data_IF_392729943429
#
_entry.id   IF_392729943429
#
_cell.length_a   1.000
_cell.length_b   1.000
_cell.length_c   1.000
_cell.angle_alpha   90.00
_cell.angle_beta   90.00
_cell.angle_gamma   90.00
#
_symmetry.space_group_name_H-M   'P 1'
#
loop_
_entity.id
_entity.type
_entity.pdbx_description
1 polymer ?
#
# COMPACT_ATOMS: atom_id res chain seq x y z
N UNK A 1 -38.88 -14.10 -48.26
CA UNK A 1 -39.74 -14.05 -47.06
C UNK A 1 -40.95 -12.96 -47.03
N UNK A 2 -42.12 -13.16 -47.14
CA UNK A 2 -43.42 -12.11 -47.41
C UNK A 2 -43.44 -11.65 -45.81
N UNK A 3 -43.34 -9.58 -45.68
CA UNK A 3 -43.12 -9.50 -44.52
C UNK A 3 -44.24 -9.45 -43.58
N UNK A 4 -44.77 -10.32 -43.99
CA UNK A 4 -45.47 -10.94 -42.81
C UNK A 4 -44.86 -11.97 -42.20
N UNK A 5 -44.23 -12.62 -43.03
CA UNK A 5 -43.10 -14.04 -41.97
C UNK A 5 -41.88 -13.00 -40.67
N UNK A 6 -41.79 -12.29 -41.08
CA UNK A 6 -40.52 -11.37 -41.08
C UNK A 6 -41.08 -10.64 -39.39
N UNK A 7 -42.33 -10.05 -39.48
CA UNK A 7 -42.97 -9.49 -38.01
C UNK A 7 -43.15 -10.41 -37.33
N UNK A 8 -43.31 -12.31 -38.27
CA UNK A 8 -43.59 -13.17 -37.23
C UNK A 8 -42.92 -13.79 -36.26
N UNK A 9 -41.43 -13.90 -37.00
CA UNK A 9 -40.25 -14.18 -36.78
C UNK A 9 -39.52 -12.81 -35.45
N UNK A 10 -39.92 -11.28 -36.04
CA UNK A 10 -39.36 -10.13 -35.01
C UNK A 10 -40.35 -10.42 -33.84
N UNK A 11 -41.70 -10.98 -33.49
CA UNK A 11 -42.29 -11.10 -32.01
C UNK A 11 -42.18 -12.50 -31.81
N UNK A 12 -41.63 -13.52 -32.29
CA UNK A 12 -41.02 -14.89 -31.58
C UNK A 12 -40.11 -14.53 -30.72
N UNK A 13 -39.28 -13.56 -31.48
CA UNK A 13 -37.70 -13.49 -31.10
C UNK A 13 -37.44 -12.02 -29.70
N UNK A 14 -38.89 -11.57 -29.93
CA UNK A 14 -39.05 -10.32 -28.71
C UNK A 14 -39.78 -11.45 -27.65
N UNK A 15 -40.86 -12.27 -28.03
CA UNK A 15 -41.21 -13.37 -26.97
C UNK A 15 -40.76 -14.47 -26.14
N UNK A 16 -39.05 -14.74 -26.99
CA UNK A 16 -38.17 -15.75 -26.24
C UNK A 16 -37.17 -14.43 -25.95
N UNK A 17 -36.98 -13.10 -26.00
CA UNK A 17 -35.59 -12.11 -25.00
C UNK A 17 -36.47 -11.73 -24.21
N UNK A 18 -38.18 -11.76 -23.81
CA UNK A 18 -38.78 -11.31 -22.57
C UNK A 18 -38.64 -12.46 -22.02
N UNK A 19 -38.77 -13.63 -22.02
CA UNK A 19 -38.49 -15.05 -20.72
C UNK A 19 -37.07 -15.48 -20.17
N UNK A 20 -35.91 -14.28 -20.57
CA UNK A 20 -34.63 -14.93 -20.37
C UNK A 20 -34.40 -13.38 -19.05
N UNK A 21 -35.13 -12.58 -19.10
CA UNK A 21 -34.79 -11.26 -18.08
C UNK A 21 -35.06 -12.07 -16.58
N UNK A 22 -34.36 -12.90 -16.10
CA UNK A 22 -34.69 -13.56 -14.80
C UNK A 22 -34.28 -12.37 -13.88
N UNK A 23 -35.01 -11.17 -13.97
CA UNK A 23 -34.81 -9.89 -12.69
C UNK A 23 -34.69 -10.96 -11.52
N UNK A 24 -33.17 -11.13 -11.33
CA UNK A 24 -32.88 -11.42 -9.91
C UNK A 24 -33.43 -10.25 -8.20
N UNK A 25 -34.56 -10.77 -8.50
CA UNK A 25 -35.15 -10.12 -7.28
C UNK A 25 -34.18 -10.24 -6.15
N UNK A 26 -33.09 -9.49 -5.99
CA UNK A 26 -33.05 -9.60 -4.52
C UNK A 26 -33.95 -8.99 -3.55
N UNK A 27 -34.34 -10.09 -3.05
CA UNK A 27 -35.17 -10.14 -1.78
C UNK A 27 -34.65 -9.18 -0.73
N UNK A 28 -35.68 -7.84 -0.80
CA UNK A 28 -35.57 -6.99 0.36
C UNK A 28 -35.99 -7.46 1.71
N UNK A 29 -34.64 -8.05 2.27
CA UNK A 29 -34.91 -9.02 3.45
C UNK A 29 -34.90 -7.71 4.74
N UNK A 30 -36.15 -8.15 5.31
CA UNK A 30 -36.39 -6.63 6.22
C UNK A 30 -34.48 -7.09 7.53
N UNK A 31 -34.78 -5.78 7.72
CA UNK A 31 -33.42 -5.53 8.37
C UNK A 31 -33.82 -6.28 10.35
N UNK A 32 -32.65 -7.01 10.51
CA UNK A 32 -32.76 -7.93 11.85
C UNK A 32 -32.03 -6.83 13.02
N UNK A 33 -32.38 -6.18 13.54
CA UNK A 33 -32.48 -5.46 14.64
C UNK A 33 -31.75 -5.74 15.85
N UNK A 34 -30.97 -5.78 16.35
CA UNK A 34 -30.49 -5.98 17.85
C UNK A 34 -30.14 -5.22 18.78
N UNK A 35 -30.16 -5.64 20.03
CA UNK A 35 -29.73 -4.74 21.26
C UNK A 35 -29.75 -5.54 22.44
N UNK A 36 -29.12 -5.22 23.69
CA UNK A 36 -29.08 -6.14 24.60
C UNK A 36 -28.09 -6.83 24.92
N UNK A 37 -28.95 -8.01 25.71
CA UNK A 37 -27.97 -8.84 26.30
C UNK A 37 -28.37 -9.94 25.77
N UNK A 38 -26.88 -10.82 24.86
CA UNK A 38 -27.09 -11.86 24.69
C UNK A 38 -26.75 -13.34 25.59
N UNK A 39 -28.10 -13.58 26.29
CA UNK A 39 -28.04 -14.44 27.36
C UNK A 39 -27.72 -15.90 27.08
N UNK A 40 -28.15 -16.38 26.12
CA UNK A 40 -27.41 -17.86 25.30
C UNK A 40 -27.31 -17.91 24.34
N UNK A 41 -26.03 -18.47 23.46
CA UNK A 41 -25.69 -18.95 22.52
C UNK A 41 -26.48 -18.57 21.31
N UNK A 42 -26.07 -17.94 20.68
CA UNK A 42 -26.86 -17.22 19.31
C UNK A 42 -25.81 -17.48 17.88
N UNK A 43 -26.63 -17.71 16.80
CA UNK A 43 -25.87 -17.17 15.31
C UNK A 43 -26.68 -16.43 14.86
N UNK A 44 -25.28 -15.73 13.89
CA UNK A 44 -25.92 -14.92 13.83
C UNK A 44 -25.95 -14.94 11.60
N UNK A 45 -26.56 -14.93 11.60
CA UNK A 45 -26.89 -15.95 9.55
C UNK A 45 -26.96 -14.97 8.61
N UNK A 46 -25.89 -15.13 7.62
CA UNK A 46 -25.86 -14.33 6.12
C UNK A 46 -27.22 -14.29 5.84
N UNK A 47 -28.37 -15.23 6.09
CA UNK A 47 -29.82 -15.27 5.75
C UNK A 47 -30.62 -14.73 6.73
N UNK A 48 -30.23 -13.89 7.99
CA UNK A 48 -30.73 -12.52 8.53
C UNK A 48 -30.15 -11.64 8.55
N UNK A 49 -29.16 -11.31 7.62
CA UNK A 49 -28.35 -10.09 7.53
C UNK A 49 -29.20 -9.28 6.50
N UNK A 50 -28.74 -7.58 6.83
CA UNK A 50 -28.04 -7.22 7.65
C UNK A 50 -29.04 -7.01 8.90
N UNK A 51 -27.75 -7.23 10.13
CA UNK A 51 -27.84 -7.04 11.63
C UNK A 51 -27.71 -5.69 11.78
N UNK A 52 -28.65 -5.03 12.38
CA UNK A 52 -28.60 -3.66 12.54
C UNK A 52 -28.51 -3.29 14.10
N UNK A 53 -27.55 -2.90 14.54
CA UNK A 53 -27.47 -1.92 15.74
C UNK A 53 -28.08 -1.33 16.40
N UNK A 54 -29.13 -1.26 16.92
CA UNK A 54 -30.11 -0.28 17.94
C UNK A 54 -30.12 0.06 19.53
N UNK A 55 -28.82 -0.83 19.17
CA UNK A 55 -28.23 -0.43 20.86
C UNK A 55 -27.33 -1.40 21.18
N UNK A 56 -26.63 -0.81 22.49
CA UNK A 56 -25.36 -1.41 22.69
C UNK A 56 -25.45 -3.27 23.02
N UNK A 57 -25.05 -4.10 22.45
CA UNK A 57 -24.79 -5.30 22.71
C UNK A 57 -24.10 -6.12 23.92
N UNK A 58 -24.51 -6.92 24.89
CA UNK A 58 -23.50 -7.82 25.43
C UNK A 58 -23.28 -9.26 25.27
N UNK A 59 -22.55 -9.89 24.89
CA UNK A 59 -22.34 -11.22 24.92
C UNK A 59 -22.05 -11.57 26.13
N UNK A 60 -23.38 -12.36 26.77
CA UNK A 60 -23.16 -12.70 28.49
C UNK A 60 -21.78 -13.68 28.35
N UNK A 61 -21.40 -13.89 29.86
CA UNK A 61 -20.38 -15.09 30.09
C UNK A 61 -20.78 -16.53 30.15
N UNK A 62 -20.27 -17.00 29.24
CA UNK A 62 -20.52 -18.64 29.18
C UNK A 62 -20.94 -18.52 27.78
N UNK A 63 -21.53 -17.07 27.12
CA UNK A 63 -22.14 -17.16 25.91
C UNK A 63 -21.68 -17.25 24.71
N UNK A 64 -21.72 -17.49 24.00
CA UNK A 64 -21.31 -17.63 22.41
C UNK A 64 -22.08 -16.63 21.81
N UNK A 65 -21.79 -15.69 20.73
CA UNK A 65 -22.24 -15.17 20.10
C UNK A 65 -21.35 -15.86 18.57
N UNK A 66 -21.91 -16.28 17.65
CA UNK A 66 -21.25 -17.28 16.50
C UNK A 66 -21.81 -15.84 15.08
N UNK A 67 -21.25 -15.38 14.38
CA UNK A 67 -21.44 -14.40 13.05
C UNK A 67 -20.69 -15.54 12.10
N UNK A 68 -21.38 -15.93 11.35
CA UNK A 68 -21.70 -16.51 9.98
C UNK A 68 -20.22 -15.94 8.63
N UNK A 69 -20.34 -16.65 8.03
CA UNK A 69 -19.53 -15.97 6.92
C UNK A 69 -21.02 -15.34 5.68
N UNK A 70 -20.56 -13.57 5.44
CA UNK A 70 -21.24 -13.29 4.45
C UNK A 70 -22.38 -12.70 5.44
N UNK A 71 -22.10 -12.34 6.75
CA UNK A 71 -22.84 -11.55 7.41
C UNK A 71 -22.77 -10.22 7.56
N UNK A 72 -23.40 -9.01 7.69
CA UNK A 72 -23.16 -7.90 7.57
C UNK A 72 -23.73 -7.49 8.89
N UNK A 73 -23.06 -6.70 9.65
CA UNK A 73 -23.39 -5.91 10.68
C UNK A 73 -23.29 -4.03 10.86
N UNK A 74 -24.44 -3.41 10.70
CA UNK A 74 -24.86 -2.48 10.51
C UNK A 74 -24.70 -1.17 11.23
N UNK A 75 -24.38 0.08 12.15
CA UNK A 75 -24.81 1.05 12.80
C UNK A 75 -26.49 1.45 12.36
N UNK A 76 -27.37 1.80 13.56
CA UNK A 76 -28.03 2.60 13.48
C UNK A 76 -28.29 4.08 13.17
N UNK A 77 -28.46 4.54 11.87
CA UNK A 77 -28.25 5.93 11.66
C UNK A 77 -28.19 7.30 12.27
N UNK A 78 -29.12 6.97 13.35
CA UNK A 78 -29.39 8.19 14.15
C UNK A 78 -28.92 8.28 15.49
N UNK A 79 -27.69 7.83 16.08
CA UNK A 79 -26.86 7.55 16.95
C UNK A 79 -25.44 7.84 16.89
N UNK A 80 -24.62 7.93 18.10
CA UNK A 80 -23.29 8.10 18.20
C UNK A 80 -23.02 6.55 18.43
N UNK A 81 -22.23 6.10 17.80
CA UNK A 81 -21.78 4.21 17.66
C UNK A 81 -22.29 3.41 19.16
N UNK A 82 -22.93 2.40 18.90
CA UNK A 82 -22.87 1.64 19.50
C UNK A 82 -21.79 0.61 19.34
N UNK A 83 -21.96 -0.13 20.43
CA UNK A 83 -20.38 -1.21 20.77
C UNK A 83 -21.26 -2.88 20.70
N UNK A 84 -20.48 -3.41 20.40
CA UNK A 84 -20.59 -5.10 21.33
C UNK A 84 -19.67 -5.25 22.24
N UNK A 85 -19.89 -5.48 23.09
CA UNK A 85 -19.45 -5.84 24.51
C UNK A 85 -19.03 -7.44 24.57
N UNK A 86 -17.96 -8.46 24.68
CA UNK A 86 -18.04 -9.05 25.15
C UNK A 86 -17.38 -9.97 26.02
N UNK A 87 -18.18 -10.40 26.90
CA UNK A 87 -17.74 -10.89 28.10
C UNK A 87 -17.43 -12.43 27.93
N UNK A 88 -18.06 -13.40 27.09
CA UNK A 88 -18.33 -14.35 26.77
C UNK A 88 -17.25 -14.74 25.08
N UNK A 89 -17.53 -15.20 24.56
CA UNK A 89 -17.03 -15.97 23.29
C UNK A 89 -17.80 -14.74 22.20
N UNK A 90 -16.78 -14.23 21.32
CA UNK A 90 -17.16 -14.01 19.67
C UNK A 90 -16.54 -14.75 18.88
N UNK A 91 -17.30 -15.64 18.09
CA UNK A 91 -16.91 -16.35 16.88
C UNK A 91 -17.01 -15.85 15.95
N UNK A 92 -16.39 -14.66 15.03
CA UNK A 92 -16.72 -14.05 13.88
C UNK A 92 -15.86 -14.71 12.93
N UNK A 93 -15.55 -15.70 12.08
CA UNK A 93 -15.25 -16.03 11.08
C UNK A 93 -15.65 -16.19 9.70
N UNK A 94 -15.32 -15.40 9.28
CA UNK A 94 -15.42 -15.52 7.28
C UNK A 94 -14.64 -15.76 6.59
N UNK A 95 -15.13 -15.68 5.30
CA UNK A 95 -14.09 -16.26 4.27
C UNK A 95 -13.77 -15.07 3.26
N UNK A 96 -12.75 -15.82 2.65
CA UNK A 96 -12.35 -14.93 1.77
C UNK A 96 -13.06 -14.41 0.17
N UNK A 97 -14.14 -15.51 0.11
CA UNK A 97 -15.28 -14.83 -0.84
C UNK A 97 -16.55 -14.48 -0.51
N UNK A 98 -16.98 -14.84 0.99
CA UNK A 98 -18.21 -14.46 1.48
C UNK A 98 -17.52 -14.01 3.13
N UNK A 99 -16.88 -12.73 3.18
CA UNK A 99 -16.07 -11.95 4.31
C UNK A 99 -17.48 -11.74 5.21
N UNK A 100 -17.61 -11.42 6.49
CA UNK A 100 -18.47 -10.77 7.62
C UNK A 100 -18.19 -9.22 7.36
N UNK A 101 -18.82 -8.33 7.38
CA UNK A 101 -18.73 -7.08 7.16
C UNK A 101 -19.40 -6.09 8.66
N UNK A 102 -18.62 -5.27 9.37
CA UNK A 102 -18.95 -4.69 10.26
C UNK A 102 -18.55 -2.98 9.99
N UNK A 103 -19.83 -2.76 9.38
CA UNK A 103 -20.18 -1.08 9.01
C UNK A 103 -20.10 0.40 10.34
N UNK A 104 -19.03 0.26 11.20
CA UNK A 104 -19.13 0.75 12.31
C UNK A 104 -19.25 0.55 13.51
N UNK A 105 -18.57 1.58 14.62
CA UNK A 105 -18.76 0.72 16.15
C UNK A 105 -17.92 0.43 16.32
N UNK A 106 -17.83 0.09 17.86
CA UNK A 106 -16.61 -0.83 18.23
C UNK A 106 -16.86 -1.93 19.20
N UNK A 107 -16.21 -3.15 19.00
CA UNK A 107 -16.36 -4.27 19.63
C UNK A 107 -15.36 -4.21 20.09
N UNK A 108 -15.87 -4.42 21.51
CA UNK A 108 -15.03 -4.42 23.15
C UNK A 108 -14.59 -5.78 23.80
N UNK A 109 -13.62 -6.50 24.09
CA UNK A 109 -13.22 -7.51 24.74
C UNK A 109 -12.87 -7.17 25.63
N UNK A 110 -13.72 -7.66 26.70
CA UNK A 110 -13.57 -7.11 28.45
C UNK A 110 -12.29 -8.17 29.02
N UNK A 111 -12.07 -8.46 30.26
CA UNK A 111 -11.15 -9.48 30.86
C UNK A 111 -11.84 -10.44 31.06
N UNK A 112 -13.13 -10.54 30.69
CA UNK A 112 -13.88 -11.67 31.41
C UNK A 112 -14.23 -12.55 29.73
N UNK A 113 -13.70 -12.07 28.44
CA UNK A 113 -14.20 -12.27 27.76
C UNK A 113 -13.03 -14.19 27.10
N UNK A 114 -13.46 -15.36 26.40
CA UNK A 114 -13.22 -16.56 26.88
C UNK A 114 -11.88 -16.68 25.63
N UNK A 115 -10.68 -17.06 26.42
CA UNK A 115 -9.50 -16.95 25.35
C UNK A 115 -9.73 -17.79 24.53
N UNK A 116 -8.93 -17.61 23.53
CA UNK A 116 -8.80 -17.88 22.07
C UNK A 116 -7.78 -19.41 22.23
N UNK A 117 -7.89 -20.79 22.09
CA UNK A 117 -7.33 -21.71 22.04
C UNK A 117 -6.42 -22.05 20.40
N UNK A 118 -5.41 -22.21 20.40
CA UNK A 118 -4.67 -22.81 18.65
C UNK A 118 -4.96 -23.86 18.87
N UNK A 119 -4.88 -24.39 19.84
CA UNK A 119 -4.60 -26.00 19.82
C UNK A 119 -6.45 -26.81 19.03
N UNK A 120 -7.43 -25.96 19.73
CA UNK A 120 -9.18 -26.15 18.99
C UNK A 120 -9.27 -25.37 18.49
N UNK A 121 -8.93 -23.72 17.78
CA UNK A 121 -9.28 -23.43 17.39
C UNK A 121 -10.73 -22.63 17.36
N UNK A 122 -10.49 -22.44 19.21
CA UNK A 122 -12.32 -21.97 19.69
C UNK A 122 -11.65 -20.74 20.79
N UNK A 123 -12.58 -20.58 21.14
CA UNK A 123 -12.12 -18.72 21.82
C UNK A 123 -13.25 -17.28 21.14
N UNK A 124 -12.25 -16.66 21.30
CA UNK A 124 -12.62 -14.86 20.83
C UNK A 124 -11.89 -15.08 19.39
N UNK A 125 -12.57 -14.67 18.54
CA UNK A 125 -11.93 -14.43 17.28
C UNK A 125 -12.72 -14.04 16.28
N UNK A 126 -11.65 -13.00 15.66
CA UNK A 126 -12.39 -12.15 14.22
C UNK A 126 -11.42 -12.79 12.93
N UNK A 127 -11.65 -13.79 11.91
CA UNK A 127 -11.18 -13.60 11.25
C UNK A 127 -11.95 -13.52 9.93
N UNK A 128 -11.42 -12.82 8.86
CA UNK A 128 -11.62 -12.83 7.07
C UNK A 128 -12.78 -11.88 6.92
N UNK A 129 -12.73 -10.64 7.96
CA UNK A 129 -13.56 -9.94 7.88
C UNK A 129 -13.62 -8.31 7.54
N UNK A 130 -13.99 -7.62 7.39
CA UNK A 130 -13.67 -6.19 6.79
C UNK A 130 -14.26 -5.16 7.58
N UNK A 131 -13.82 -4.26 8.84
CA UNK A 131 -13.76 -4.10 9.66
C UNK A 131 -14.04 -2.45 9.54
N UNK A 132 -14.67 -1.57 9.34
CA UNK A 132 -14.89 -0.32 9.49
C UNK A 132 -15.17 -0.02 11.01
N UNK A 133 -15.30 -0.85 12.29
CA UNK A 133 -15.66 -0.33 13.40
C UNK A 133 -13.93 -0.30 14.14
N UNK A 134 -13.64 0.13 15.36
CA UNK A 134 -12.36 -0.29 16.17
C UNK A 134 -12.65 -1.45 17.37
N UNK A 135 -11.49 -1.90 17.39
CA UNK A 135 -11.10 -3.20 18.35
C UNK A 135 -10.85 -2.57 19.31
N UNK A 136 -11.60 -2.60 20.58
CA UNK A 136 -10.93 -2.23 22.09
C UNK A 136 -10.79 -3.46 22.92
N UNK A 137 -9.19 -3.88 23.04
CA UNK A 137 -9.29 -5.18 24.07
C UNK A 137 -8.90 -4.69 25.56
N UNK A 138 -9.61 -5.19 26.81
CA UNK A 138 -8.90 -4.70 28.10
C UNK A 138 -8.92 -5.91 28.74
N UNK A 139 -8.94 -7.03 27.85
CA UNK A 139 -8.30 -8.36 28.54
C UNK A 139 -8.85 -9.32 27.44
N UNK A 140 -7.95 -10.81 27.90
CA UNK A 140 -8.24 -12.16 27.03
C UNK A 140 -6.82 -12.06 26.25
N UNK A 141 -6.66 -13.53 25.41
CA UNK A 141 -6.19 -13.86 24.51
C UNK A 141 -7.05 -14.03 23.10
N UNK A 142 -6.83 -13.19 22.16
CA UNK A 142 -7.69 -13.29 20.88
C UNK A 142 -6.91 -13.68 19.79
N UNK A 143 -7.77 -13.99 18.84
CA UNK A 143 -7.21 -14.31 17.56
C UNK A 143 -7.73 -12.97 16.19
N UNK A 144 -7.10 -11.94 16.20
CA UNK A 144 -7.62 -11.25 15.17
C UNK A 144 -6.62 -11.02 13.85
N UNK A 145 -6.95 -11.93 12.90
CA UNK A 145 -6.57 -12.25 11.58
C UNK A 145 -7.18 -12.65 10.43
N UNK A 146 -6.39 -12.00 9.34
CA UNK A 146 -6.88 -12.19 7.89
C UNK A 146 -8.06 -11.15 7.62
N UNK A 147 -7.80 -9.93 8.45
CA UNK A 147 -9.49 -8.86 8.20
C UNK A 147 -8.60 -7.60 7.09
N UNK A 148 -9.36 -7.08 7.03
CA UNK A 148 -9.67 -5.74 6.46
C UNK A 148 -9.81 -4.58 7.55
N UNK A 149 -9.07 -3.75 8.03
CA UNK A 149 -9.41 -3.07 9.02
C UNK A 149 -9.19 -1.16 8.33
N UNK A 150 -10.01 -0.35 8.93
CA UNK A 150 -10.13 0.75 8.64
C UNK A 150 -10.14 1.80 9.50
N UNK A 151 -10.26 0.83 11.07
CA UNK A 151 -10.25 1.92 12.45
C UNK A 151 -9.24 1.22 13.12
N UNK A 152 -8.86 1.69 14.14
CA UNK A 152 -7.73 1.75 15.20
C UNK A 152 -8.08 0.23 15.76
N UNK A 153 -7.14 -0.62 15.81
CA UNK A 153 -7.23 -1.76 17.18
C UNK A 153 -5.86 -1.13 18.50
N UNK A 154 -6.95 -0.83 19.28
CA UNK A 154 -6.59 -0.17 20.78
C UNK A 154 -6.51 -1.50 21.81
N UNK A 155 -5.76 -2.02 22.35
CA UNK A 155 -5.04 -2.70 22.97
C UNK A 155 -4.75 -2.19 24.50
N UNK A 156 -5.40 -1.95 25.48
CA UNK A 156 -5.37 -1.98 27.22
C UNK A 156 -5.51 -2.89 27.75
N UNK A 157 -5.41 -4.06 27.44
CA UNK A 157 -5.52 -4.97 28.36
C UNK A 157 -4.75 -6.54 27.36
N UNK A 158 -4.76 -8.01 28.24
CA UNK A 158 -4.55 -8.68 27.55
C UNK A 158 -3.73 -9.37 26.62
N UNK A 159 -3.15 -10.20 25.93
CA UNK A 159 -2.51 -10.46 24.80
C UNK A 159 -2.90 -11.12 23.62
N UNK A 160 -3.20 -10.31 22.68
CA UNK A 160 -4.31 -10.89 21.83
C UNK A 160 -3.05 -10.98 20.61
N UNK A 161 -3.28 -11.73 19.68
CA UNK A 161 -2.84 -12.41 18.13
C UNK A 161 -3.15 -11.54 17.69
N UNK A 162 -2.65 -10.76 16.56
CA UNK A 162 -3.06 -9.67 15.69
C UNK A 162 -2.04 -9.82 14.57
N UNK A 163 -2.55 -10.85 13.52
CA UNK A 163 -1.88 -11.13 12.44
C UNK A 163 -2.66 -11.38 11.29
N UNK A 164 -1.55 -11.08 10.04
CA UNK A 164 -1.99 -10.93 8.50
C UNK A 164 -3.50 -10.47 8.26
N UNK A 165 -3.17 -9.07 8.96
CA UNK A 165 -4.41 -7.81 8.56
C UNK A 165 -4.01 -6.96 7.81
N UNK A 166 -4.79 -6.46 6.86
CA UNK A 166 -4.96 -4.91 6.06
C UNK A 166 -4.80 -4.18 6.64
N UNK A 167 -4.95 -3.02 7.33
CA UNK A 167 -4.90 -2.02 7.98
C UNK A 167 -4.80 -0.89 6.65
N UNK A 168 -5.58 -0.10 6.72
CA UNK A 168 -5.98 0.96 5.49
C UNK A 168 -6.08 2.34 6.47
N UNK A 169 -5.89 2.87 6.95
CA UNK A 169 -5.88 4.38 7.82
C UNK A 169 -5.89 4.64 9.30
N UNK A 170 -5.73 3.58 10.26
CA UNK A 170 -5.92 3.38 11.24
C UNK A 170 -4.60 2.14 11.64
N UNK A 171 -4.09 2.45 12.79
CA UNK A 171 -3.18 1.41 12.98
C UNK A 171 -3.81 0.39 14.32
N UNK A 172 -2.44 0.06 14.77
CA UNK A 172 -2.29 -1.05 16.06
C UNK A 172 -1.89 0.21 17.33
N UNK A 173 -2.66 0.35 18.53
CA UNK A 173 -2.23 0.72 19.49
C UNK A 173 -2.25 -0.48 20.32
N UNK A 174 -1.01 -0.95 21.01
CA UNK A 174 -0.55 -1.26 22.66
C UNK A 174 -0.21 -0.40 23.12
N UNK A 175 -1.37 -0.19 24.40
CA UNK A 175 -1.36 0.69 25.24
C UNK A 175 -0.58 -0.20 26.69
N UNK A 176 -0.54 0.48 27.81
CA UNK A 176 0.37 0.37 28.83
C UNK A 176 -0.02 -1.22 29.68
N UNK A 177 -1.40 -1.79 29.54
CA UNK A 177 -1.98 -2.85 30.47
C UNK A 177 -1.74 -4.05 29.31
N UNK A 178 -1.04 -3.50 27.80
CA UNK A 178 -1.25 -4.49 26.91
C UNK A 178 -0.10 -5.42 27.00
N UNK A 179 -0.01 -6.76 27.59
CA UNK A 179 0.45 -7.76 27.85
C UNK A 179 1.19 -9.08 26.80
N UNK A 180 2.56 -9.24 26.36
CA UNK A 180 2.96 -9.74 25.69
C UNK A 180 2.36 -9.95 23.74
N UNK A 181 1.71 -9.11 23.86
CA UNK A 181 0.99 -9.11 22.09
C UNK A 181 1.87 -9.58 21.14
N UNK A 182 1.43 -10.61 20.32
CA UNK A 182 2.03 -10.79 18.65
C UNK A 182 1.12 -10.12 17.98
N UNK A 183 2.19 -9.37 17.45
CA UNK A 183 1.79 -8.39 15.83
C UNK A 183 2.67 -9.42 14.65
N UNK A 184 2.02 -9.79 14.10
CA UNK A 184 3.13 -10.36 12.86
C UNK A 184 1.83 -10.32 11.86
N UNK A 185 2.71 -10.12 10.54
CA UNK A 185 2.76 -10.36 9.11
C UNK A 185 1.41 -9.41 8.88
N UNK A 186 1.63 -8.41 9.52
CA UNK A 186 0.38 -7.53 9.26
C UNK A 186 0.94 -6.45 8.04
N UNK A 187 0.24 -5.80 6.78
CA UNK A 187 -0.11 -5.14 6.08
C UNK A 187 -0.25 -3.18 6.73
N UNK A 188 0.25 -2.79 7.22
CA UNK A 188 0.08 -1.21 7.93
C UNK A 188 0.39 0.02 6.99
N UNK A 189 -0.74 0.70 6.56
CA UNK A 189 -0.67 2.24 5.90
C UNK A 189 -1.68 2.92 5.57
N UNK A 190 -1.00 3.78 5.68
CA UNK A 190 -1.80 5.41 5.39
C UNK A 190 -2.48 5.64 6.72
N UNK A 191 -1.26 5.09 7.89
CA UNK A 191 -1.63 5.45 9.16
C UNK A 191 -1.45 6.54 9.76
N UNK A 192 -1.58 7.14 10.74
CA UNK A 192 -0.60 8.83 11.36
C UNK A 192 0.41 7.68 11.91
N UNK A 193 -0.16 7.01 12.86
CA UNK A 193 1.08 6.08 13.47
C UNK A 193 0.64 4.58 12.89
N UNK A 194 1.75 3.96 12.46
CA UNK A 194 1.20 2.36 11.94
C UNK A 194 1.13 1.17 12.88
N UNK A 195 2.07 1.17 13.87
CA UNK A 195 2.06 0.23 15.33
C UNK A 195 2.60 1.51 16.34
N UNK A 196 1.63 1.88 17.68
CA UNK A 196 2.24 2.42 18.49
C UNK A 196 2.36 1.42 19.97
N UNK A 197 3.51 1.17 20.63
CA UNK A 197 3.88 0.15 21.77
C UNK A 197 4.18 0.90 22.70
N UNK A 198 3.55 1.35 23.40
CA UNK A 198 3.17 2.00 25.07
C UNK A 198 3.00 0.91 26.20
N UNK A 199 4.15 -0.09 26.69
CA UNK A 199 4.21 -1.00 26.70
C UNK A 199 4.43 -0.98 28.50
N UNK A 200 4.13 -1.47 29.76
CA UNK A 200 4.57 -1.65 30.83
C UNK A 200 5.95 -2.41 31.15
N UNK A 201 6.89 -2.34 32.13
CA UNK A 201 7.85 -3.05 32.25
C UNK A 201 8.05 -4.30 32.33
N UNK A 202 6.92 -5.14 32.51
CA UNK A 202 6.82 -6.76 32.20
C UNK A 202 6.55 -7.17 30.95
N UNK A 203 6.16 -6.32 30.14
CA UNK A 203 5.84 -6.41 28.82
C UNK A 203 7.03 -6.69 27.81
N UNK A 204 6.71 -7.61 26.58
CA UNK A 204 7.81 -8.22 25.87
C UNK A 204 7.07 -8.57 24.35
N UNK A 205 5.89 -7.76 23.93
CA UNK A 205 5.22 -7.48 22.81
C UNK A 205 6.07 -7.67 21.68
N UNK A 206 5.90 -8.65 20.83
CA UNK A 206 6.63 -9.02 19.48
C UNK A 206 6.41 -8.39 18.57
N UNK A 207 6.81 -7.89 17.28
CA UNK A 207 6.15 -7.06 16.60
C UNK A 207 7.22 -7.64 15.23
N UNK A 208 6.82 -8.88 14.41
CA UNK A 208 7.21 -9.29 13.36
C UNK A 208 6.90 -9.56 12.30
N UNK A 209 7.57 -9.98 11.24
CA UNK A 209 6.45 -10.07 9.55
C UNK A 209 6.01 -9.10 9.60
N UNK A 210 5.88 -7.89 9.76
CA UNK A 210 5.10 -6.27 9.32
C UNK A 210 5.76 -5.69 7.89
N UNK A 211 4.64 -5.53 7.06
CA UNK A 211 5.31 -4.50 6.28
C UNK A 211 4.34 -3.24 6.62
N UNK A 212 5.29 -2.04 6.78
CA UNK A 212 4.81 -0.94 7.84
C UNK A 212 5.16 0.44 6.87
N UNK A 213 4.21 1.01 6.19
CA UNK A 213 4.51 1.53 5.16
C UNK A 213 3.57 2.69 4.65
N UNK A 214 4.21 3.79 3.77
CA UNK A 214 2.84 5.26 3.67
C UNK A 214 2.11 5.26 5.17
N UNK A 215 2.82 5.56 6.43
CA UNK A 215 2.90 6.20 7.47
C UNK A 215 3.70 7.61 7.34
N UNK A 216 2.74 8.39 8.92
CA UNK A 216 3.28 9.47 9.31
C UNK A 216 4.95 8.80 9.95
N UNK A 217 4.25 7.71 11.20
CA UNK A 217 5.37 7.08 11.62
C UNK A 217 4.76 5.49 11.51
N UNK A 218 5.91 5.17 11.10
CA UNK A 218 5.77 3.47 11.12
C UNK A 218 5.52 2.57 12.39
N UNK A 219 6.70 2.91 13.42
CA UNK A 219 6.73 2.36 14.70
C UNK A 219 7.17 3.61 15.67
N UNK A 220 5.73 3.83 16.39
CA UNK A 220 6.19 4.84 17.87
C UNK A 220 6.47 3.55 18.97
N UNK A 221 7.54 3.26 19.65
CA UNK A 221 8.06 2.95 20.70
C UNK A 221 8.28 3.55 21.69
N UNK A 222 7.44 3.36 22.68
CA UNK A 222 7.36 4.19 24.39
C UNK A 222 7.39 5.48 24.37
N UNK A 223 6.31 5.71 25.22
CA UNK A 223 5.68 7.34 25.93
C UNK A 223 5.50 7.49 26.85
N UNK A 224 5.65 8.55 27.66
CA UNK A 224 5.47 9.28 28.70
C UNK A 224 5.26 8.91 30.15
N UNK A 225 6.05 7.52 30.52
CA UNK A 225 6.30 6.71 31.85
C UNK A 225 7.57 5.89 32.04
N UNK A 226 7.69 5.98 33.38
CA UNK A 226 9.01 5.63 34.03
C UNK A 226 8.92 4.30 33.76
N UNK A 227 7.55 3.54 33.56
CA UNK A 227 7.75 1.91 33.48
C UNK A 227 7.25 1.24 31.60
N UNK A 228 8.47 1.16 31.14
CA UNK A 228 8.26 1.09 29.66
C UNK A 228 8.91 -0.55 29.60
N UNK A 229 8.05 -1.02 28.76
CA UNK A 229 8.07 -3.09 28.01
C UNK A 229 9.48 -2.81 27.35
N UNK A 230 9.74 -3.88 26.93
CA UNK A 230 10.35 -4.09 25.98
C UNK A 230 10.59 -5.09 24.82
N UNK A 231 9.07 -3.99 23.68
CA UNK A 231 9.12 -4.99 22.56
C UNK A 231 10.37 -5.22 21.75
N UNK A 232 9.94 -6.33 21.23
CA UNK A 232 11.01 -7.28 20.55
C UNK A 232 10.46 -7.20 18.84
N UNK A 233 11.25 -5.95 18.25
CA UNK A 233 10.84 -5.52 16.59
C UNK A 233 12.16 -6.69 15.98
N UNK A 234 11.60 -7.77 15.17
CA UNK A 234 12.50 -7.90 13.85
C UNK A 234 11.67 -8.81 12.71
N UNK A 235 12.19 -9.05 11.97
CA UNK A 235 11.80 -9.28 10.14
C UNK A 235 10.93 -8.57 9.96
N UNK A 236 10.72 -6.92 9.99
CA UNK A 236 9.97 -6.15 9.59
C UNK A 236 9.92 -5.32 8.66
N UNK A 237 9.52 -4.89 7.82
CA UNK A 237 10.18 -4.12 6.78
C UNK A 237 9.22 -2.72 6.97
N UNK A 238 9.63 -1.73 6.98
CA UNK A 238 9.31 -0.12 7.54
C UNK A 238 10.22 0.58 6.54
N UNK A 239 9.34 0.85 5.65
CA UNK A 239 9.69 1.70 4.58
C UNK A 239 8.77 2.54 3.75
N UNK A 240 9.34 3.58 2.95
CA UNK A 240 8.16 4.70 2.94
C UNK A 240 6.67 5.84 3.77
N UNK A 241 7.45 5.50 4.94
CA UNK A 241 7.00 6.26 6.19
C UNK A 241 7.69 7.43 6.18
N UNK A 242 7.06 8.55 6.80
CA UNK A 242 7.56 9.86 7.14
C UNK A 242 9.34 9.57 8.12
N UNK A 243 8.41 8.83 9.14
CA UNK A 243 9.53 8.49 10.21
C UNK A 243 9.33 6.72 10.35
N UNK A 244 10.29 5.49 9.95
CA UNK A 244 10.40 5.05 10.06
C UNK A 244 10.13 4.18 11.70
N UNK A 245 11.05 4.42 12.67
CA UNK A 245 11.20 4.03 14.07
C UNK A 245 10.91 5.54 14.98
N UNK A 246 10.27 5.86 15.52
CA UNK A 246 10.24 6.73 16.66
C UNK A 246 10.35 6.28 18.09
N UNK A 247 11.47 6.63 18.71
CA UNK A 247 11.83 6.01 20.31
C UNK A 247 11.24 7.29 20.88
N UNK A 248 10.52 6.83 21.99
CA UNK A 248 10.27 7.76 22.87
C UNK A 248 10.18 7.10 24.41
N UNK A 249 10.88 7.87 25.57
CA UNK A 249 10.85 7.51 26.47
C UNK A 249 11.63 8.58 27.60
N UNK A 250 10.88 8.47 29.25
CA UNK A 250 11.25 9.31 30.16
C UNK A 250 12.25 8.05 31.27
N UNK A 251 12.67 7.44 30.83
CA UNK A 251 13.22 6.24 31.47
C UNK A 251 14.00 5.30 31.31
N UNK A 252 15.13 5.00 32.44
CA UNK A 252 16.23 4.73 32.60
C UNK A 252 16.60 3.13 32.00
N UNK A 253 15.25 2.08 31.53
CA UNK A 253 14.81 0.58 32.12
C UNK A 253 14.69 0.50 30.48
N UNK A 254 13.76 1.70 29.71
CA UNK A 254 13.48 0.96 28.22
C UNK A 254 14.89 0.47 27.61
N UNK A 255 14.32 -0.78 27.65
CA UNK A 255 15.27 -1.19 26.07
C UNK A 255 14.87 -2.36 24.95
N UNK A 256 14.18 -1.91 23.73
CA UNK A 256 13.83 -2.57 22.99
C UNK A 256 14.29 -3.36 22.35
N UNK A 257 13.95 -4.72 21.85
CA UNK A 257 15.40 -5.24 20.86
C UNK A 257 14.81 -4.90 19.22
N UNK A 258 15.68 -4.33 18.74
CA UNK A 258 15.38 -4.00 17.06
C UNK A 258 16.14 -4.39 16.43
N UNK A 259 16.13 -5.65 15.55
CA UNK A 259 17.42 -6.33 14.96
C UNK A 259 16.35 -7.41 13.82
N UNK A 260 17.05 -7.35 12.57
CA UNK A 260 16.87 -8.42 11.04
C UNK A 260 15.57 -7.41 10.77
N UNK A 261 15.70 -6.14 10.57
CA UNK A 261 14.48 -5.21 10.02
C UNK A 261 14.77 -5.00 8.95
N UNK A 262 14.52 -4.86 7.68
CA UNK A 262 14.70 -3.77 6.31
C UNK A 262 13.76 -2.45 6.83
N UNK A 263 15.03 -1.68 7.51
CA UNK A 263 14.19 -0.21 7.81
C UNK A 263 15.10 0.74 6.72
N UNK A 264 14.39 1.09 5.41
CA UNK A 264 14.82 2.30 4.26
C UNK A 264 13.95 2.82 4.11
N UNK A 265 14.68 4.02 2.84
CA UNK A 265 13.77 4.64 1.83
C UNK A 265 12.16 5.43 2.94
N UNK A 266 12.31 5.82 4.52
CA UNK A 266 11.71 7.02 4.77
C UNK A 266 12.37 8.13 4.92
N UNK A 267 10.90 9.09 4.66
CA UNK A 267 11.41 10.28 4.13
C UNK A 267 11.98 11.43 4.80
N UNK A 268 11.97 11.41 6.19
CA UNK A 268 12.81 12.17 7.17
C UNK A 268 13.88 11.36 8.06
N UNK A 269 13.63 10.39 8.20
CA UNK A 269 14.49 9.38 9.07
C UNK A 269 14.42 7.91 9.41
N UNK A 270 14.52 7.13 8.96
CA UNK A 270 14.41 5.65 9.56
C UNK A 270 14.77 5.38 10.36
N UNK A 271 15.22 6.19 11.76
CA UNK A 271 15.13 5.89 13.32
C UNK A 271 15.46 7.13 13.51
N UNK A 272 14.63 7.90 14.65
CA UNK A 272 14.26 8.90 15.54
C UNK A 272 14.75 8.33 16.96
N UNK A 273 15.53 8.91 17.28
CA UNK A 273 15.04 9.39 18.99
C UNK A 273 14.81 10.40 19.40
N UNK A 274 13.34 10.38 19.99
CA UNK A 274 12.40 11.26 20.18
C UNK A 274 12.44 11.90 21.59
N UNK A 275 13.54 12.20 22.52
CA UNK A 275 12.79 12.32 23.93
C UNK A 275 14.59 12.61 24.57
N UNK A 276 14.52 13.84 25.32
CA UNK A 276 15.12 14.83 25.66
C UNK A 276 16.44 13.86 27.08
N UNK A 277 15.97 12.73 27.38
CA UNK A 277 16.39 11.84 28.42
C UNK A 277 17.30 10.71 27.30
N UNK A 278 18.44 10.70 27.77
CA UNK A 278 19.41 10.15 26.37
C UNK A 278 19.41 8.21 27.25
N UNK A 279 18.78 7.90 26.13
CA UNK A 279 18.29 6.18 26.12
C UNK A 279 19.58 5.72 24.48
N UNK A 280 20.65 5.18 25.08
CA UNK A 280 21.05 4.32 24.03
C UNK A 280 20.34 3.12 23.60
N UNK A 281 20.10 3.29 22.15
CA UNK A 281 19.40 2.10 21.93
C UNK A 281 20.15 1.54 20.99
N UNK A 282 20.35 -0.45 20.89
CA UNK A 282 20.64 -1.16 20.03
C UNK A 282 19.92 -1.61 19.00
N UNK A 283 20.32 -1.05 18.00
CA UNK A 283 19.64 -1.31 16.45
C UNK A 283 20.60 -2.18 15.54
N UNK A 284 21.41 -2.68 16.32
CA UNK A 284 22.24 -3.62 15.31
C UNK A 284 21.77 -4.93 14.26
N UNK A 285 22.15 -5.33 13.40
CA UNK A 285 21.79 -6.24 12.80
C UNK A 285 20.88 -5.85 11.82
N UNK A 286 19.89 -4.72 11.61
CA UNK A 286 19.25 -4.23 10.35
C UNK A 286 19.97 -3.95 9.37
N UNK A 287 18.72 -4.04 7.83
CA UNK A 287 19.37 -3.71 6.81
C UNK A 287 18.52 -2.05 6.64
N UNK A 288 19.59 -0.97 6.33
CA UNK A 288 19.34 0.08 6.18
C UNK A 288 19.29 0.69 4.76
N UNK A 289 19.27 -0.09 4.18
CA UNK A 289 18.91 0.31 2.74
C UNK A 289 20.06 0.55 1.53
N UNK A 290 21.53 0.67 2.73
CA UNK A 290 22.83 0.74 1.98
C UNK A 290 23.75 -0.11 2.99
N UNK A 291 25.01 0.04 2.39
CA UNK A 291 26.07 -0.26 3.45
C UNK A 291 27.21 0.57 3.70
N UNK A 292 26.84 1.89 3.24
CA UNK A 292 27.54 2.88 3.40
C UNK A 292 27.21 3.16 4.91
N UNK A 293 28.16 3.49 5.83
CA UNK A 293 27.74 3.59 6.92
C UNK A 293 27.42 5.39 6.86
N UNK A 294 28.32 5.87 6.08
CA UNK A 294 27.73 7.52 6.30
C UNK A 294 26.36 7.96 5.96
N UNK A 295 25.76 7.53 5.01
CA UNK A 295 24.53 7.54 4.53
C UNK A 295 23.25 6.87 5.75
N UNK A 296 23.55 5.90 6.00
CA UNK A 296 23.50 5.26 6.94
C UNK A 296 23.37 5.89 8.26
N UNK A 297 24.28 6.76 8.60
CA UNK A 297 24.03 7.95 9.70
C UNK A 297 23.59 9.06 9.51
N UNK A 298 23.58 9.70 8.22
CA UNK A 298 22.34 10.63 7.89
C UNK A 298 20.73 10.26 8.13
N UNK A 299 20.66 8.86 7.86
CA UNK A 299 19.14 8.42 7.95
C UNK A 299 18.69 8.39 9.46
N UNK A 300 19.52 8.88 10.90
CA UNK A 300 18.97 8.32 11.67
C UNK A 300 19.36 9.42 13.05
N UNK A 301 18.45 10.12 13.93
CA UNK A 301 17.81 11.07 14.36
C UNK A 301 18.79 11.11 15.97
N UNK A 302 19.53 10.98 16.38
CA UNK A 302 20.02 10.58 17.62
C UNK A 302 21.20 11.77 18.21
N UNK A 303 22.51 11.25 19.55
CA UNK A 303 22.98 11.98 19.91
C UNK A 303 23.69 12.98 18.94
N UNK A 304 24.01 12.14 17.92
CA UNK A 304 25.26 13.52 16.75
C UNK A 304 24.36 14.36 16.06
N UNK A 305 22.87 14.50 16.19
CA UNK A 305 22.25 15.78 15.77
C UNK A 305 21.89 16.39 16.80
N UNK A 306 21.11 16.28 18.14
CA UNK A 306 21.25 16.99 19.14
C UNK A 306 21.92 16.09 20.71
N UNK A 307 22.65 16.42 20.81
CA UNK A 307 23.80 16.17 22.21
C UNK A 307 22.86 15.77 23.59
N UNK A 308 21.66 16.22 23.72
CA UNK A 308 20.28 15.86 24.53
C UNK A 308 20.14 14.24 24.45
N UNK A 309 20.13 13.88 23.02
CA UNK A 309 19.83 12.90 22.78
C UNK A 309 20.26 11.40 23.48
N UNK A 310 19.71 9.72 23.16
CA UNK A 310 21.00 9.23 23.43
C UNK A 310 21.14 8.26 22.49
N UNK A 311 21.89 7.17 22.08
CA UNK A 311 22.77 6.65 20.92
C UNK A 311 21.51 6.05 20.14
N UNK A 312 22.47 5.72 19.09
CA UNK A 312 21.82 4.87 18.35
C UNK A 312 22.77 3.75 17.71
N UNK A 313 22.92 2.52 18.00
CA UNK A 313 23.73 1.61 17.51
C UNK A 313 23.47 0.80 16.94
N UNK A 314 24.34 1.11 15.78
CA UNK A 314 23.57 0.64 14.21
C UNK A 314 24.36 -0.57 13.82
N UNK A 315 25.91 -0.61 13.88
CA UNK A 315 26.73 -1.30 13.68
C UNK A 315 26.92 -2.87 14.71
N UNK A 316 27.46 -3.98 14.05
CA UNK A 316 27.32 -4.37 12.51
C UNK A 316 25.74 -4.04 12.32
N UNK A 317 25.63 -4.10 10.97
CA UNK A 317 24.01 -3.92 10.37
C UNK A 317 24.67 -4.79 9.16
N UNK A 318 23.27 -5.68 8.61
CA UNK A 318 22.85 -6.45 7.31
C UNK A 318 23.65 -5.45 6.14
N UNK A 319 24.34 -6.69 5.51
CA UNK A 319 25.02 -6.37 4.03
C UNK A 319 24.10 -6.29 2.53
N UNK A 320 22.59 -6.70 2.61
CA UNK A 320 21.73 -6.94 2.43
C UNK A 320 20.73 -6.71 3.04
N UNK A 321 19.13 -6.94 2.35
CA UNK A 321 17.81 -7.46 2.75
C UNK A 321 17.85 -8.10 3.62
N UNK A 322 17.17 -8.34 4.50
CA UNK A 322 16.89 -9.30 5.25
C UNK A 322 15.50 -10.22 4.68
N UNK A 323 15.76 -11.54 3.48
CA UNK A 323 15.10 -11.79 3.08
C UNK A 323 13.57 -12.98 4.05
N UNK A 324 13.90 -12.71 5.36
CA UNK A 324 12.63 -13.35 5.94
C UNK A 324 11.79 -11.75 6.18
N UNK A 325 11.78 -10.98 5.69
CA UNK A 325 10.79 -9.64 5.95
C UNK A 325 10.09 -9.63 4.82
N UNK A 326 9.16 -9.02 5.16
CA UNK A 326 7.81 -9.21 4.19
C UNK A 326 8.13 -8.01 2.89
N UNK A 327 8.32 -8.03 1.22
CA UNK A 327 8.49 -6.63 1.04
C UNK A 327 7.52 -6.13 0.43
N UNK A 328 7.89 -4.81 0.16
CA UNK A 328 6.41 -4.05 -0.48
C UNK A 328 6.04 -4.25 -2.13
N UNK A 329 5.35 -4.62 -2.67
CA UNK A 329 5.14 -4.69 -3.88
C UNK A 329 4.30 -3.82 -4.42
N UNK A 330 4.66 -3.29 -5.61
CA UNK A 330 3.73 -2.22 -6.50
C UNK A 330 3.30 -3.07 -7.57
N UNK A 331 2.23 -2.22 -8.17
CA UNK A 331 1.33 -3.05 -9.06
C UNK A 331 1.66 -2.08 -10.70
N UNK A 332 2.19 -2.56 -11.76
CA UNK A 332 2.34 -1.86 -13.09
C UNK A 332 0.92 -2.30 -13.79
N UNK A 333 0.26 -1.66 -14.23
CA UNK A 333 -0.55 -1.87 -14.95
C UNK A 333 -0.39 -2.19 -16.39
N UNK A 334 0.06 -2.88 -17.44
CA UNK A 334 0.37 -3.37 -18.46
C UNK A 334 -0.65 -3.48 -19.70
N UNK A 335 -0.70 -3.41 -20.88
CA UNK A 335 -2.28 -3.27 -21.71
C UNK A 335 -1.86 -2.88 -23.21
N UNK A 336 -2.15 -3.50 -24.36
CA UNK A 336 -2.35 -3.65 -25.21
C UNK A 336 -3.47 -3.36 -26.27
N UNK A 337 -3.63 -2.65 -27.43
CA UNK A 337 -4.60 -2.51 -28.46
C UNK A 337 -4.54 -3.79 -29.02
N UNK A 338 -5.77 -3.61 -30.34
CA UNK A 338 -5.32 -4.39 -30.99
C UNK A 338 -4.51 -4.65 -32.28
N UNK A 339 -4.43 -5.35 -33.06
CA UNK A 339 -3.13 -5.44 -33.85
C UNK A 339 -1.88 -5.86 -33.09
N UNK A 340 -1.71 -6.36 -31.68
CA UNK A 340 -0.03 -6.59 -31.51
C UNK A 340 -0.78 -6.69 -29.92
N UNK A 341 0.59 -7.09 -28.95
CA UNK A 341 0.99 -7.89 -27.97
C UNK A 341 2.01 -7.15 -26.77
N UNK A 342 1.70 -7.18 -25.39
CA UNK A 342 2.69 -5.83 -24.68
C UNK A 342 2.88 -7.37 -23.61
N UNK A 343 3.83 -7.90 -23.08
CA UNK A 343 4.18 -8.66 -22.29
C UNK A 343 5.69 -8.43 -21.22
N UNK A 344 5.02 -8.22 -20.17
CA UNK A 344 4.25 -9.19 -18.97
C UNK A 344 2.51 -7.98 -19.86
N UNK A 345 1.40 -9.08 -19.36
CA UNK A 345 0.31 -8.06 -19.83
C UNK A 345 -0.88 -8.29 -18.28
N UNK A 346 -1.36 -6.97 -18.38
CA UNK A 346 -2.41 -6.98 -17.01
C UNK A 346 -1.57 -6.49 -16.15
N UNK A 347 -2.58 -7.04 -14.75
CA UNK A 347 -1.53 -6.32 -13.15
C UNK A 347 -0.14 -7.04 -13.11
N UNK A 348 0.95 -6.21 -13.18
CA UNK A 348 1.94 -6.99 -13.19
C UNK A 348 2.95 -6.19 -11.69
N UNK A 349 2.92 -7.47 -10.68
CA UNK A 349 3.58 -7.15 -9.47
C UNK A 349 5.02 -6.75 -9.63
N UNK A 350 5.65 -5.77 -9.12
CA UNK A 350 7.35 -5.85 -8.95
C UNK A 350 7.55 -5.10 -7.87
N UNK A 351 8.39 -5.85 -7.24
CA UNK A 351 8.95 -5.80 -5.77
C UNK A 351 9.47 -4.41 -5.59
N UNK A 352 9.87 -3.50 -4.33
CA UNK A 352 9.83 -2.11 -4.26
C UNK A 352 11.38 -1.87 -4.76
N UNK A 353 12.12 -1.44 -5.29
CA UNK A 353 13.26 -0.95 -5.85
C UNK A 353 13.78 -2.40 -7.06
N UNK A 354 13.02 -2.78 -7.54
CA UNK A 354 12.92 -4.04 -8.72
C UNK A 354 12.72 -2.94 -9.74
N UNK A 355 13.54 -3.64 -10.95
CA UNK A 355 13.29 -3.38 -12.27
C UNK A 355 12.46 -4.38 -13.45
N UNK A 356 11.22 -3.77 -14.10
CA UNK A 356 10.54 -4.57 -14.97
C UNK A 356 10.68 -4.30 -15.98
N UNK A 357 10.86 -5.10 -17.24
CA UNK A 357 10.77 -4.93 -18.55
C UNK A 357 9.52 -4.95 -18.95
N UNK A 358 9.39 -4.62 -20.21
CA UNK A 358 7.95 -4.53 -21.17
C UNK A 358 8.49 -4.42 -22.81
N UNK A 359 8.07 -5.40 -23.22
CA UNK A 359 8.19 -5.87 -24.88
C UNK A 359 7.05 -5.78 -25.26
N UNK A 360 6.82 -5.31 -26.54
CA UNK A 360 5.93 -4.86 -27.62
C UNK A 360 5.89 -5.57 -28.73
N UNK A 361 5.26 -6.41 -29.23
CA UNK A 361 5.51 -7.03 -30.27
C UNK A 361 4.32 -6.80 -31.88
N UNK A 362 4.00 -6.19 -32.48
CA UNK A 362 2.71 -6.32 -32.97
C UNK A 362 3.06 -7.13 -34.08
N UNK A 363 1.64 -7.54 -34.21
CA UNK A 363 0.77 -8.76 -35.05
C UNK A 363 0.93 -8.60 -36.59
N UNK A 364 1.27 -9.34 -37.23
CA UNK A 364 1.45 -9.43 -38.56
C UNK A 364 0.74 -8.38 -39.38
N UNK A 365 1.07 -7.51 -40.38
CA UNK A 365 0.52 -6.88 -41.27
C UNK A 365 -0.06 -5.41 -40.09
N UNK A 366 0.47 -4.81 -38.55
CA UNK A 366 0.38 -3.93 -37.75
C UNK A 366 1.99 -3.97 -37.61
N UNK A 367 2.39 -2.23 -37.24
CA UNK A 367 3.15 -2.06 -36.35
C UNK A 367 2.97 -1.46 -35.43
N UNK A 368 4.25 -1.10 -34.24
CA UNK A 368 3.49 0.04 -33.30
C UNK A 368 3.27 1.54 -33.55
N UNK A 369 2.12 2.29 -33.27
CA UNK A 369 1.84 3.20 -33.22
C UNK A 369 2.25 4.16 -32.13
N UNK A 370 1.65 3.90 -31.13
CA UNK A 370 2.59 3.96 -29.86
C UNK A 370 2.70 3.15 -28.47
N UNK A 371 3.28 3.81 -27.72
CA UNK A 371 3.78 3.71 -26.08
C UNK A 371 3.95 4.61 -25.41
N UNK A 372 2.78 4.41 -24.44
CA UNK A 372 2.78 5.35 -22.77
C UNK A 372 3.07 5.01 -21.90
N UNK A 373 4.10 5.40 -20.94
CA UNK A 373 4.05 5.10 -19.92
C UNK A 373 3.78 6.28 -19.03
N UNK A 374 2.84 5.68 -17.99
CA UNK A 374 2.44 6.91 -17.10
C UNK A 374 1.20 8.08 -17.92
N UNK A 375 0.58 7.58 -19.28
CA UNK A 375 0.00 8.73 -20.28
C UNK A 375 1.58 9.80 -21.11
N UNK A 376 2.63 9.68 -20.51
CA UNK A 376 3.31 9.87 -21.40
C UNK A 376 4.45 8.73 -22.60
N UNK A 377 4.23 9.51 -24.07
CA UNK A 377 5.18 8.76 -25.10
C UNK A 377 6.25 7.83 -24.49
N UNK A 378 6.99 7.12 -24.93
CA UNK A 378 7.53 6.08 -24.33
C UNK A 378 8.25 5.27 -25.51
N UNK A 379 9.58 4.42 -25.41
CA UNK A 379 9.56 3.56 -26.81
C UNK A 379 9.78 1.70 -26.10
N UNK A 380 9.47 1.05 -27.30
CA UNK A 380 9.88 -0.19 -26.50
C UNK A 380 10.75 -0.86 -27.51
N UNK A 381 11.58 -1.91 -26.44
CA UNK A 381 11.06 -2.44 -25.09
C UNK A 381 11.32 -1.19 -23.82
N UNK A 382 10.06 -1.38 -22.98
CA UNK A 382 10.18 -0.39 -21.88
C UNK A 382 10.69 -1.19 -20.77
N UNK A 383 11.50 0.00 -20.09
CA UNK A 383 12.01 -0.85 -18.44
C UNK A 383 11.65 0.19 -17.43
N UNK A 384 10.74 -0.28 -16.64
CA UNK A 384 11.06 0.64 -15.04
C UNK A 384 11.98 -0.08 -14.59
N UNK A 385 12.99 1.16 -14.36
CA UNK A 385 13.97 0.79 -12.90
C UNK A 385 13.53 1.16 -11.91
N UNK A 386 14.16 0.53 -11.05
CA UNK A 386 13.93 0.87 -9.62
C UNK A 386 12.45 1.66 -9.50
N UNK A 387 11.58 0.46 -8.98
CA UNK A 387 10.16 0.69 -9.25
C UNK A 387 10.23 1.34 -7.94
N UNK A 388 9.63 2.34 -7.12
CA UNK A 388 9.11 2.85 -6.09
C UNK A 388 8.28 3.41 -5.45
N UNK A 389 6.94 3.41 -6.56
CA UNK A 389 5.58 4.02 -6.45
C UNK A 389 4.42 2.86 -7.09
N UNK A 390 3.71 3.14 -6.28
CA UNK A 390 2.38 2.35 -7.02
C UNK A 390 1.40 2.92 -8.27
N UNK A 391 0.91 2.47 -8.80
CA UNK A 391 0.13 2.78 -10.07
C UNK A 391 0.35 3.05 -11.11
N UNK A 392 1.42 2.40 -11.81
CA UNK A 392 2.11 2.46 -12.74
C UNK A 392 1.18 1.98 -13.96
N UNK A 393 1.41 2.34 -15.15
CA UNK A 393 1.32 2.29 -16.44
C UNK A 393 1.47 2.22 -17.72
N UNK A 394 1.62 1.12 -18.35
CA UNK A 394 2.13 1.35 -19.32
C UNK A 394 1.16 0.60 -20.88
N UNK A 395 0.62 1.28 -21.55
CA UNK A 395 0.01 0.55 -22.79
C UNK A 395 0.89 1.04 -23.96
N UNK A 396 0.13 0.02 -24.93
CA UNK A 396 0.58 0.08 -26.27
C UNK A 396 -0.40 -0.25 -27.51
N UNK A 397 0.09 0.98 -28.58
CA UNK A 397 -1.12 0.69 -29.42
C UNK A 397 -0.70 0.46 -31.01
N UNK A 398 -1.39 -0.52 -31.76
CA UNK A 398 -1.24 -0.48 -33.19
C UNK A 398 -1.83 -0.16 -34.18
N UNK A 399 -1.28 0.14 -35.15
CA UNK A 399 -2.10 0.21 -36.72
C UNK A 399 -1.19 -0.10 -37.79
N UNK A 400 -2.46 -0.80 -38.71
CA UNK A 400 -2.20 -1.63 -40.05
C UNK A 400 -0.64 -0.75 -40.55
N UNK A 401 0.31 -1.75 -41.18
CA UNK A 401 1.49 -1.26 -41.91
C UNK A 401 0.49 -1.15 -43.26
N UNK A 402 0.93 0.18 -43.86
CA UNK A 402 0.72 0.62 -44.91
C UNK A 402 1.53 -0.12 -45.99
N UNK A 403 0.53 -1.11 -46.75
CA UNK A 403 1.07 -1.72 -47.76
C UNK A 403 1.78 -0.79 -48.61
N UNK A 404 3.05 -0.51 -49.64
CA UNK A 404 3.13 0.24 -50.34
C UNK A 404 2.23 0.24 -51.59
N UNK A 405 1.70 0.89 -51.58
CA UNK A 405 0.85 1.05 -53.18
C UNK A 405 1.61 1.03 -54.42
N UNK A 406 1.46 -0.12 -54.84
CA UNK A 406 2.30 -0.61 -56.17
C UNK A 406 2.50 0.58 -56.82
N UNK A 407 3.75 1.11 -57.00
CA UNK A 407 3.99 2.41 -58.13
C UNK A 407 3.83 1.76 -59.64
N UNK A 408 2.63 2.17 -60.19
CA UNK A 408 2.34 1.78 -61.46
C UNK A 408 3.60 2.55 -62.35
N UNK A 409 4.29 1.21 -62.30
CA UNK A 409 5.48 2.20 -63.60
C UNK A 409 4.82 2.35 -64.69
N UNK A 410 4.47 3.34 -65.18
CA UNK A 410 3.89 3.70 -66.27
C UNK A 410 5.35 3.14 -67.60
N UNK A 411 4.45 2.55 -68.34
CA UNK A 411 5.58 1.34 -69.10
C UNK A 411 5.48 2.81 -70.20
N UNK A 412 7.54 2.63 -70.74
CA UNK A 412 7.87 3.66 -71.30
C UNK A 412 7.55 3.74 -73.06
N UNK A 413 6.96 4.59 -73.29
CA UNK A 413 6.70 5.14 -74.72
C UNK A 413 7.58 4.99 -75.48
N UNK A 414 7.44 4.14 -76.71
CA UNK A 414 8.95 4.45 -77.55
C UNK A 414 9.49 5.83 -77.88
N UNK A 415 10.59 5.81 -77.64
CA UNK A 415 11.40 6.52 -77.66
C UNK A 415 11.68 6.75 -79.44
N UNK A 416 11.61 8.58 -79.95
CA UNK A 416 11.66 8.34 -81.54
C UNK A 416 13.18 9.08 -81.50
N UNK A 417 14.54 8.16 -82.25
CA UNK A 417 15.41 8.49 -82.82
C UNK A 417 15.70 9.49 -82.61
N UNK A 418 16.98 10.61 -82.65
CA UNK A 418 17.13 12.21 -82.72
C UNK A 418 17.86 12.21 -83.49
N UNK A 419 17.42 14.02 -84.18
CA UNK A 419 18.11 14.74 -85.03
C UNK A 419 19.20 15.27 -84.58
N UNK A 420 20.80 15.43 -84.94
CA UNK A 420 21.53 16.01 -84.74
C UNK A 420 21.72 17.56 -84.78
N UNK A 421 21.99 18.39 -83.24
CA UNK A 421 22.60 19.13 -83.30
C UNK A 421 24.23 19.55 -83.04
N UNK A 422 24.55 20.90 -83.37
CA UNK A 422 25.66 21.10 -83.91
C UNK A 422 26.55 21.28 -82.01
N UNK A 423 28.34 21.34 -82.29
CA UNK A 423 29.08 21.66 -81.09
C UNK A 423 29.36 23.23 -80.64
N UNK A 424 29.12 23.75 -79.80
CA UNK A 424 30.13 24.82 -79.55
C UNK A 424 30.38 24.50 -77.92
N UNK A 425 31.89 24.53 -78.16
CA UNK A 425 33.15 24.81 -77.26
C UNK A 425 32.55 25.04 -75.98
N UNK A 426 33.66 24.86 -74.73
CA UNK A 426 33.24 25.35 -73.18
C UNK A 426 34.48 26.89 -73.01
N UNK A 427 33.63 27.27 -71.78
CA UNK A 427 34.15 28.30 -71.59
C UNK A 427 34.99 28.21 -69.94
N UNK A 428 36.15 28.82 -69.73
CA UNK A 428 36.89 28.37 -68.85
C UNK A 428 36.69 28.75 -66.92
N UNK A 429 37.16 28.22 -66.27
CA UNK A 429 36.63 28.20 -64.88
C UNK A 429 37.44 29.44 -63.87
N UNK A 430 37.19 29.68 -63.18
CA UNK A 430 37.80 31.12 -61.99
C UNK A 430 38.11 30.40 -61.00
N UNK A 431 39.56 30.45 -60.32
CA UNK A 431 40.46 29.82 -59.74
C UNK A 431 39.94 30.42 -58.24
N UNK A 432 40.49 29.54 -56.85
CA UNK A 432 40.09 29.96 -55.59
C UNK A 432 41.07 30.85 -54.69
N UNK A 433 40.17 31.32 -54.12
CA UNK A 433 40.36 32.45 -52.70
C UNK A 433 40.72 31.35 -51.40
N UNK A 434 41.73 31.56 -50.48
CA UNK A 434 42.31 30.86 -49.81
C UNK A 434 42.17 31.26 -48.21
N UNK A 435 42.44 29.60 -47.61
CA UNK A 435 41.93 29.07 -45.95
C UNK A 435 42.84 30.31 -44.87
N UNK A 436 42.46 30.06 -43.81
CA UNK A 436 43.05 30.03 -42.47
C UNK A 436 42.00 29.04 -41.27
N UNK A 437 42.95 28.25 -40.67
CA UNK A 437 42.29 27.21 -40.22
C UNK A 437 41.97 27.52 -38.36
N UNK A 438 41.08 26.26 -37.48
CA UNK A 438 40.95 25.97 -36.63
C UNK A 438 40.52 24.51 -36.17
N UNK A 439 41.59 24.07 -35.12
CA UNK A 439 41.70 22.44 -34.94
C UNK A 439 40.99 22.08 -33.92
N UNK A 440 40.87 20.97 -33.29
CA UNK A 440 39.86 20.68 -32.66
C UNK A 440 40.10 20.30 -31.05
N UNK A 441 38.96 20.25 -29.93
CA UNK A 441 39.16 19.62 -28.82
C UNK A 441 37.42 19.68 -28.08
N UNK A 442 36.84 18.95 -27.51
CA UNK A 442 37.35 17.76 -27.26
C UNK A 442 36.10 17.26 -26.72
N UNK A 443 35.96 15.86 -26.48
CA UNK A 443 34.89 14.81 -25.64
C UNK A 443 35.26 15.23 -24.06
N UNK A 444 33.75 15.55 -23.42
CA UNK A 444 33.49 15.59 -22.46
C UNK A 444 32.03 15.10 -21.79
N UNK A 445 31.81 14.06 -20.73
CA UNK A 445 30.77 13.17 -20.57
C UNK A 445 29.18 14.09 -20.46
N UNK A 446 28.26 13.46 -20.41
CA UNK A 446 27.15 13.83 -20.39
C UNK A 446 26.93 13.78 -18.76
N UNK A 447 26.20 15.23 -18.76
CA UNK A 447 25.75 16.25 -17.30
C UNK A 447 24.87 15.12 -16.30
N UNK A 448 24.68 15.17 -15.26
CA UNK A 448 24.28 14.38 -13.99
C UNK A 448 23.89 16.09 -13.81
N UNK A 449 22.43 16.24 -13.73
CA UNK A 449 21.62 17.47 -12.48
C UNK A 449 20.11 17.22 -12.99
N UNK A 450 19.69 16.37 -12.81
CA UNK A 450 18.05 16.68 -13.09
C UNK A 450 17.64 16.40 -11.11
N UNK A 451 16.97 17.15 -10.16
CA UNK A 451 16.34 18.23 -10.34
C UNK A 451 15.36 18.15 -9.68
N UNK A 452 16.09 18.46 -7.77
CA UNK A 452 15.61 18.95 -6.59
C UNK A 452 15.11 20.08 -6.35
N UNK A 453 13.65 20.47 -6.82
CA UNK A 453 13.31 21.92 -6.45
C UNK A 453 11.68 21.82 -6.32
N UNK A 454 11.13 21.14 -5.74
CA UNK A 454 10.09 21.49 -4.79
C UNK A 454 9.92 21.41 -3.43
N UNK A 455 9.94 22.39 -2.81
CA UNK A 455 9.63 22.84 -1.41
C UNK A 455 10.61 24.09 -1.25
N UNK A 456 10.29 25.45 -1.78
CA UNK A 456 10.56 26.60 -0.62
C UNK A 456 9.46 27.46 -1.41
N UNK A 457 7.95 27.64 -0.65
CA UNK A 457 7.07 28.04 -1.14
C UNK A 457 5.90 28.82 0.36
N UNK A 458 6.20 27.66 1.09
CA UNK A 458 5.17 27.74 1.98
C UNK A 458 6.27 27.90 3.33
N UNK A 459 7.06 28.82 3.41
CA UNK A 459 7.90 29.97 4.75
C UNK A 459 8.00 30.93 4.79
N UNK A 460 7.09 31.83 4.52
CA UNK A 460 7.23 33.42 4.50
C UNK A 460 5.86 33.89 4.96
N UNK A 461 4.74 33.47 6.07
CA UNK A 461 3.88 34.46 6.42
C UNK A 461 3.75 33.62 7.97
N UNK A 462 4.45 33.98 8.53
CA UNK A 462 4.22 34.26 10.29
C UNK A 462 5.51 34.63 10.84
N UNK A 463 6.01 35.74 10.35
CA UNK A 463 7.16 36.08 11.45
C UNK A 463 6.72 38.15 11.12
N UNK A 464 5.40 37.94 11.84
CA UNK A 464 4.97 39.80 11.72
C UNK A 464 4.18 39.71 13.14
N UNK A 465 3.87 39.00 14.01
CA UNK A 465 3.63 39.28 15.12
C UNK A 465 4.60 38.64 16.99
N UNK A 466 5.42 39.71 17.12
CA UNK A 466 5.94 39.73 18.36
C UNK A 466 7.03 40.48 18.04
N UNK A 467 6.39 41.62 18.22
CA UNK A 467 7.32 43.29 18.99
C UNK A 467 6.55 44.44 18.54
N UNK A 468 5.62 44.42 19.64
CA UNK A 468 4.38 45.65 20.14
C UNK A 468 4.10 45.20 21.99
N UNK A 469 4.46 45.45 22.95
CA UNK A 469 4.16 45.15 24.23
C UNK A 469 5.56 45.08 24.85
N UNK A 470 6.05 46.29 25.07
CA UNK A 470 6.83 46.78 26.23
C UNK A 470 7.54 48.51 25.93
N UNK A 471 6.26 48.69 26.26
CA UNK A 471 6.37 50.33 27.14
C UNK A 471 4.89 50.88 26.85
N UNK A 472 4.58 50.36 28.02
CA UNK A 472 3.72 51.22 29.25
C UNK A 472 2.96 50.55 30.49
#
# INVERSE_FOLDING_TARGET
MTKKALVFILVLLLSVSAVACIMRFAAVQADTNVSGVIAADVTWTEANSPYVLTGNILVGNGVTLTIEPGVTIDQHPSVESYYIMVNGTLQAVGSTTNPITFKGGQILFTEYCTDWNESTGLGCIIQNAVLHSSIDVEGGVLNISNNTITLAIRVDGGNPHISNNTFLGQGIDLGYHSRNSTISNNIISGCSSGIVARLDHNSSSIIQGNLIINNEKGLLLGYWFTDSGHPIVQNNTITNNEIGISLGSLGDQFSPIIRFNNIFDNTNYNMIVDNEYPLNTNATYNWWGTTDQQTINQTIYDFKNDFNLGTVTFVPFLTEANPAAPVSTFTITASAGTGGSINPSGSVPVEYGDTQTFTVTPDSGYQVASVLMDGVPATAPYTFVNVVADGHTITATFEPTSTPTPTTTLTPTPQPTPTPSTTSTPSPEPTPTPEIPEFPLGIILPSFMIGILVSAVIYRKNATIKRKLIKR
#
